data_IF_121510537019
#
_entry.id   IF_121510537019
#
_cell.length_a   1.000
_cell.length_b   1.000
_cell.length_c   1.000
_cell.angle_alpha   90.00
_cell.angle_beta   90.00
_cell.angle_gamma   90.00
#
_symmetry.space_group_name_H-M   'P 1'
#
loop_
_entity.id
_entity.type
_entity.pdbx_description
1 polymer ?
#
# COMPACT_ATOMS: atom_id res chain seq x y z
N UNK A 1 -2.33 10.33 0.15
CA UNK A 1 -3.40 9.54 0.11
C UNK A 1 -4.46 10.22 -0.83
N UNK A 2 -4.80 11.31 -0.49
CA UNK A 2 -5.85 12.18 -1.61
C UNK A 2 -5.15 12.13 -3.07
N UNK A 3 -4.25 12.68 -3.51
CA UNK A 3 -3.62 12.73 -4.46
C UNK A 3 -4.12 11.65 -5.54
N UNK A 4 -3.47 9.97 -4.86
CA UNK A 4 -3.40 9.18 -5.48
C UNK A 4 -4.88 8.71 -5.88
N UNK A 5 -5.95 9.41 -4.75
CA UNK A 5 -7.15 8.80 -4.68
C UNK A 5 -7.83 9.69 -6.03
N UNK A 6 -7.45 11.07 -5.94
CA UNK A 6 -8.29 11.69 -7.38
C UNK A 6 -7.34 11.65 -8.46
N UNK A 7 -6.18 10.59 -8.44
CA UNK A 7 -5.87 10.71 -9.62
C UNK A 7 -6.58 9.26 -10.35
N UNK A 8 -6.64 8.37 -9.59
CA UNK A 8 -7.44 7.33 -9.83
C UNK A 8 -8.80 7.60 -10.12
N UNK A 9 -9.28 8.26 -9.46
CA UNK A 9 -10.62 8.59 -9.68
C UNK A 9 -10.89 9.69 -10.94
N UNK A 10 -10.40 10.25 -11.49
CA UNK A 10 -10.24 10.70 -12.58
C UNK A 10 -9.88 10.01 -14.03
N UNK A 11 -9.08 8.95 -13.91
CA UNK A 11 -8.37 7.93 -14.98
C UNK A 11 -9.40 6.62 -15.08
N UNK A 12 -10.04 6.44 -13.99
CA UNK A 12 -10.70 5.01 -13.72
C UNK A 12 -12.51 5.02 -13.86
N UNK A 13 -12.97 5.40 -14.50
CA UNK A 13 -14.40 6.29 -15.38
C UNK A 13 -15.34 4.91 -15.27
N UNK A 14 -16.58 5.20 -14.96
CA UNK A 14 -17.36 3.69 -15.62
C UNK A 14 -17.65 3.71 -17.01
N UNK A 15 -16.81 5.28 -18.04
CA UNK A 15 -17.60 4.75 -19.01
C UNK A 15 -16.27 4.04 -19.51
N UNK A 16 -14.96 3.87 -19.10
CA UNK A 16 -13.91 2.38 -19.69
C UNK A 16 -14.49 1.23 -19.11
N UNK A 17 -15.23 1.30 -17.55
CA UNK A 17 -15.26 0.06 -17.20
C UNK A 17 -16.31 -0.05 -16.14
N UNK A 18 -17.79 -0.27 -16.42
CA UNK A 18 -19.05 -0.24 -15.31
C UNK A 18 -18.89 -0.15 -13.87
N UNK A 19 -17.55 -0.86 -13.80
CA UNK A 19 -17.68 -1.18 -12.41
C UNK A 19 -15.89 -0.17 -11.84
N UNK A 20 -15.64 0.50 -12.66
CA UNK A 20 -14.80 1.13 -12.14
C UNK A 20 -15.46 2.95 -11.43
N UNK A 21 -15.95 2.24 -10.37
CA UNK A 21 -16.34 3.36 -9.22
C UNK A 21 -15.48 3.75 -8.27
N UNK A 22 -15.13 5.04 -8.18
CA UNK A 22 -14.26 5.88 -6.91
C UNK A 22 -15.14 6.67 -5.92
N UNK A 23 -15.39 5.62 -4.79
CA UNK A 23 -15.73 6.64 -3.73
C UNK A 23 -15.10 7.17 -2.19
N UNK A 24 -15.22 8.19 -1.76
CA UNK A 24 -14.85 8.66 -0.37
C UNK A 24 -14.50 7.37 0.22
N UNK A 25 -15.73 6.27 0.09
CA UNK A 25 -15.46 5.30 1.24
C UNK A 25 -14.22 4.74 1.20
N UNK A 26 -13.62 4.05 -0.03
CA UNK A 26 -12.22 3.47 -0.28
C UNK A 26 -11.48 4.30 0.65
N UNK A 27 -11.14 5.43 0.57
CA UNK A 27 -10.47 6.51 1.69
C UNK A 27 -10.38 6.44 3.00
N UNK A 28 -12.06 5.99 3.64
CA UNK A 28 -11.88 5.75 4.73
C UNK A 28 -11.63 4.10 5.26
N UNK A 29 -11.77 3.19 3.70
CA UNK A 29 -11.37 1.84 4.06
C UNK A 29 -9.82 1.72 3.99
N UNK A 30 -9.33 2.58 3.27
CA UNK A 30 -7.71 2.69 3.29
C UNK A 30 -7.35 3.29 4.76
N UNK A 31 -8.29 4.33 5.43
CA UNK A 31 -7.40 4.94 6.69
C UNK A 31 -7.53 3.61 7.52
N UNK A 32 -8.91 2.91 7.93
CA UNK A 32 -9.06 1.87 8.69
C UNK A 32 -8.06 0.61 8.86
N UNK A 33 -7.69 0.10 7.20
CA UNK A 33 -7.07 -0.57 7.21
C UNK A 33 -5.64 -0.82 7.42
N UNK A 34 -4.63 0.35 7.18
CA UNK A 34 -3.67 1.01 8.28
C UNK A 34 -3.98 1.09 9.69
N UNK A 35 -4.85 1.71 10.10
CA UNK A 35 -5.31 1.45 11.51
C UNK A 35 -4.93 -0.03 12.32
N UNK A 36 -5.53 -0.72 11.57
CA UNK A 36 -6.20 -2.05 11.91
C UNK A 36 -4.81 -3.05 11.79
N UNK A 37 -3.75 -2.78 11.05
CA UNK A 37 -2.21 -3.35 10.77
C UNK A 37 -1.59 -3.03 11.92
N UNK A 38 -1.40 -1.81 12.45
CA UNK A 38 -0.29 -0.99 13.27
C UNK A 38 -1.12 -1.44 14.60
N UNK A 39 -1.68 -2.62 14.97
CA UNK A 39 -2.37 -2.23 16.21
C UNK A 39 -1.46 -3.65 16.59
N UNK A 40 -0.76 -3.71 18.14
CA UNK A 40 -0.31 -2.74 18.93
C UNK A 40 1.42 -2.13 18.21
N UNK A 41 1.24 -1.30 18.61
CA UNK A 41 2.20 0.00 17.79
C UNK A 41 3.31 -0.65 18.64
N UNK A 42 4.52 -1.51 17.76
CA UNK A 42 5.40 -1.83 18.26
C UNK A 42 6.45 -0.77 16.60
N UNK A 43 7.73 0.07 17.28
CA UNK A 43 8.57 0.42 16.68
C UNK A 43 8.47 0.31 15.23
N UNK A 44 7.31 0.71 14.29
CA UNK A 44 6.95 0.76 12.77
C UNK A 44 7.75 2.09 11.88
N UNK A 45 8.77 1.66 11.68
CA UNK A 45 10.00 2.87 10.94
C UNK A 45 8.85 3.12 9.48
N UNK A 46 9.32 4.58 9.40
CA UNK A 46 8.48 4.82 8.47
C UNK A 46 8.09 4.46 7.19
N UNK A 47 9.21 3.92 7.00
CA UNK A 47 9.25 2.50 5.60
C UNK A 47 8.39 1.31 5.28
N UNK A 48 8.28 0.85 6.97
CA UNK A 48 6.97 -0.01 7.03
C UNK A 48 5.72 1.01 6.80
N UNK A 49 5.79 2.01 7.19
CA UNK A 49 4.55 2.24 7.04
C UNK A 49 4.00 3.19 5.98
N UNK A 50 4.96 3.39 5.01
CA UNK A 50 5.01 3.79 3.59
C UNK A 50 4.68 2.37 2.41
N UNK A 51 4.97 1.39 3.09
CA UNK A 51 5.00 -0.12 2.73
C UNK A 51 3.30 -0.25 2.88
N UNK A 52 2.84 -0.48 4.02
CA UNK A 52 1.48 -0.64 4.48
C UNK A 52 0.37 0.07 3.63
N UNK A 53 0.47 1.26 3.75
CA UNK A 53 -0.02 2.52 2.60
C UNK A 53 -0.12 2.32 1.38
N UNK A 54 0.65 2.15 0.87
CA UNK A 54 0.80 1.35 -0.85
C UNK A 54 0.08 0.30 -0.69
N UNK A 55 0.38 -0.56 -0.19
CA UNK A 55 -0.06 -1.83 -0.06
C UNK A 55 -1.38 -2.01 0.19
N UNK A 56 -2.09 -1.31 1.07
CA UNK A 56 -3.53 -1.38 0.84
C UNK A 56 -4.22 -0.37 -0.09
N UNK A 57 -3.33 0.82 -0.70
CA UNK A 57 -3.93 1.69 -1.77
C UNK A 57 -3.96 0.81 -2.85
N UNK A 58 -2.94 -0.55 -3.20
CA UNK A 58 -2.98 -1.17 -4.22
C UNK A 58 -4.06 -2.26 -4.55
N UNK A 59 -4.80 -2.99 -2.88
CA UNK A 59 -5.91 -3.43 -2.60
C UNK A 59 -6.94 -3.01 -2.48
N UNK A 60 -7.23 -1.65 -2.73
CA UNK A 60 -8.64 -1.06 -2.93
C UNK A 60 -9.01 -0.36 -4.26
N UNK A 61 -7.32 -0.14 -4.80
CA UNK A 61 -7.51 0.59 -6.10
C UNK A 61 -7.41 -0.47 -7.37
N UNK A 62 -6.08 -1.42 -7.49
CA UNK A 62 -6.01 -1.63 -8.39
C UNK A 62 -6.60 -3.24 -8.56
N UNK A 63 -7.20 -3.98 -7.52
CA UNK A 63 -7.17 -5.32 -7.43
C UNK A 63 -8.43 -5.24 -8.44
N UNK A 64 -9.45 -4.02 -8.69
CA UNK A 64 -10.70 -4.13 -8.96
C UNK A 64 -10.12 -4.06 -11.02
N UNK A 65 -9.01 -3.11 -11.22
CA UNK A 65 -8.85 -3.25 -12.66
C UNK A 65 -8.16 -4.52 -13.64
N UNK A 66 -8.58 -4.61 -15.01
CA UNK A 66 -8.76 -5.59 -15.79
C UNK A 66 -7.17 -5.67 -16.46
N UNK A 67 -6.89 -4.31 -16.95
CA UNK A 67 -5.94 -4.51 -17.69
C UNK A 67 -3.74 -4.18 -16.92
N UNK A 68 -3.67 -4.55 -17.88
CA UNK A 68 -2.07 -5.04 -17.71
C UNK A 68 -1.37 -3.44 -17.30
N UNK A 69 -1.49 -2.94 -18.56
CA UNK A 69 -1.43 -1.35 -18.95
C UNK A 69 -2.56 -0.73 -17.59
N UNK A 70 -2.75 -0.93 -16.93
CA UNK A 70 -3.99 -0.14 -15.55
C UNK A 70 -2.87 -0.62 -14.31
N UNK A 71 -2.58 -1.70 -14.25
CA UNK A 71 -1.61 -2.19 -12.97
C UNK A 71 -0.37 -1.83 -12.82
N UNK A 72 0.13 -1.51 -14.33
CA UNK A 72 1.60 -0.67 -13.88
C UNK A 72 1.33 0.66 -13.90
N UNK A 73 0.26 1.55 -14.16
CA UNK A 73 -0.24 2.74 -14.29
C UNK A 73 -0.38 2.99 -12.92
N UNK A 74 -1.03 2.30 -11.95
CA UNK A 74 -1.32 2.42 -10.14
C UNK A 74 -0.16 2.23 -9.67
N UNK A 75 0.60 1.12 -9.94
CA UNK A 75 2.32 1.17 -9.09
C UNK A 75 3.05 2.33 -9.68
N UNK A 76 3.37 2.94 -10.71
CA UNK A 76 3.84 3.85 -11.30
C UNK A 76 3.50 4.87 -10.43
N UNK A 77 2.15 5.44 -10.38
CA UNK A 77 1.65 6.79 -9.57
C UNK A 77 1.81 6.84 -8.04
N UNK A 78 1.56 4.98 -7.62
CA UNK A 78 1.90 5.08 -6.14
C UNK A 78 3.23 5.49 -5.62
N UNK A 79 4.43 5.32 -6.69
CA UNK A 79 5.69 5.35 -6.43
C UNK A 79 5.83 6.82 -6.77
N UNK A 80 5.38 7.75 -7.80
CA UNK A 80 5.25 8.84 -7.67
C UNK A 80 4.69 9.47 -6.37
N UNK A 81 3.84 9.46 -6.20
CA UNK A 81 3.09 9.80 -4.95
C UNK A 81 4.01 9.81 -3.49
N UNK A 82 4.64 8.27 -3.44
CA UNK A 82 5.41 8.29 -2.32
C UNK A 82 6.64 9.10 -2.13
N UNK A 83 7.54 9.19 -3.40
CA UNK A 83 8.45 10.05 -4.14
C UNK A 83 8.45 11.31 -3.46
N UNK A 84 7.26 11.90 -3.88
CA UNK A 84 6.35 13.36 -3.93
C UNK A 84 6.22 13.53 -2.37
N UNK A 85 5.86 12.73 -1.25
CA UNK A 85 5.50 13.04 0.07
C UNK A 85 6.92 12.51 1.25
N UNK A 86 7.68 11.89 0.22
CA UNK A 86 8.51 11.19 1.31
C UNK A 86 9.91 10.90 0.85
N UNK A 87 10.34 12.48 0.48
CA UNK A 87 11.28 12.33 -0.33
C UNK A 87 12.99 11.49 0.35
N UNK A 88 12.97 11.35 1.90
CA UNK A 88 13.61 10.64 2.50
C UNK A 88 13.57 9.22 2.92
N UNK A 89 12.64 8.68 1.95
CA UNK A 89 12.61 7.31 1.99
C UNK A 89 14.09 6.87 1.21
N UNK A 90 14.63 5.55 1.42
CA UNK A 90 16.06 5.29 0.61
C UNK A 90 15.32 3.88 -0.40
N UNK A 91 15.28 4.38 -1.07
CA UNK A 91 15.02 4.21 -2.64
C UNK A 91 14.94 2.27 -2.54
N UNK A 92 15.87 1.65 -1.92
CA UNK A 92 16.29 0.25 -1.88
C UNK A 92 15.24 0.18 -1.32
N UNK A 93 14.73 0.40 0.16
CA UNK A 93 13.37 -0.07 1.01
C UNK A 93 12.27 0.29 0.64
N UNK A 94 12.02 1.31 -0.50
CA UNK A 94 10.79 1.73 -0.47
C UNK A 94 9.78 0.70 -1.61
N UNK A 95 8.54 0.82 -1.36
CA UNK A 95 7.76 -0.05 -1.86
C UNK A 95 7.18 -0.46 -3.44
N UNK A 96 8.45 -0.44 -4.52
CA UNK A 96 8.04 -0.92 -5.78
C UNK A 96 9.49 -1.52 -6.90
N UNK A 97 9.47 -2.90 -6.55
CA UNK A 97 10.03 -3.66 -7.37
C UNK A 97 8.76 -4.51 -7.93
N UNK A 98 9.06 -4.73 -9.64
CA UNK A 98 7.89 -5.94 -10.44
C UNK A 98 8.58 -7.16 -9.86
N UNK A 99 7.87 -8.10 -9.39
CA UNK A 99 8.22 -9.07 -8.96
C UNK A 99 8.17 -9.22 -7.10
N UNK A 100 8.07 -8.34 -6.37
CA UNK A 100 7.67 -8.52 -4.98
C UNK A 100 6.56 -8.20 -4.47
N UNK A 101 5.76 -7.50 -5.12
CA UNK A 101 4.33 -6.88 -5.01
C UNK A 101 3.70 -7.85 -4.62
N UNK A 102 3.68 -9.19 -5.33
CA UNK A 102 2.95 -10.23 -4.87
C UNK A 102 3.55 -10.79 -3.23
N UNK A 103 5.08 -10.57 -3.32
CA UNK A 103 5.66 -11.57 -1.86
C UNK A 103 4.87 -10.32 -0.98
N UNK A 104 4.97 -9.32 -0.79
CA UNK A 104 4.54 -8.64 0.32
C UNK A 104 3.42 -8.30 0.86
N UNK A 105 2.45 -9.26 -0.23
CA UNK A 105 0.93 -9.32 0.19
C UNK A 105 1.01 -10.40 1.50
N UNK A 106 1.58 -11.03 1.99
CA UNK A 106 2.30 -11.86 3.20
C UNK A 106 3.08 -11.36 3.61
N UNK A 107 4.03 -11.56 3.03
CA UNK A 107 5.65 -11.49 4.06
C UNK A 107 5.61 -10.15 5.06
N UNK A 108 4.86 -8.84 4.66
CA UNK A 108 4.97 -7.93 5.70
C UNK A 108 4.75 -7.79 6.50
N UNK A 109 3.26 -8.54 6.92
CA UNK A 109 2.78 -8.65 8.01
C UNK A 109 3.24 -10.08 8.75
N UNK A 110 4.10 -10.73 8.08
CA UNK A 110 4.68 -11.79 8.69
C UNK A 110 5.81 -11.26 9.78
N UNK A 111 6.48 -10.62 8.76
CA UNK A 111 8.12 -9.79 9.08
C UNK A 111 7.89 -9.01 10.44
N UNK A 112 6.50 -8.37 10.61
CA UNK A 112 6.10 -7.73 11.54
C UNK A 112 5.85 -8.25 12.69
N UNK A 113 5.19 -10.10 12.55
CA UNK A 113 5.08 -10.34 13.11
C UNK A 113 6.36 -11.43 14.01
N UNK A 114 7.11 -11.82 13.03
CA UNK A 114 8.36 -12.35 13.39
C UNK A 114 9.28 -11.94 14.49
N UNK A 115 9.17 -10.55 14.07
CA UNK A 115 10.32 -9.62 14.82
C UNK A 115 9.80 -9.61 16.40
N UNK A 116 8.54 -10.21 16.34
CA UNK A 116 7.97 -10.42 17.75
C UNK A 116 8.23 -11.48 18.76
N UNK A 117 8.51 -12.47 18.30
CA UNK A 117 9.16 -13.85 18.42
C UNK A 117 10.53 -14.16 18.51
N UNK A 118 11.13 -13.83 17.77
CA UNK A 118 12.19 -13.74 18.41
C UNK A 118 13.14 -12.88 19.34
N UNK A 119 11.99 -11.80 20.42
CA UNK A 119 12.72 -11.27 21.69
C UNK A 119 11.99 -11.58 22.85
N UNK A 120 10.94 -13.05 22.74
CA UNK A 120 9.74 -13.51 23.79
C UNK A 120 10.85 -14.46 24.32
N UNK A 121 11.81 -15.01 23.40
CA UNK A 121 12.44 -16.21 23.28
C UNK A 121 13.56 -16.09 24.52
N UNK A 122 14.26 -14.77 24.78
CA UNK A 122 15.49 -14.65 25.35
C UNK A 122 15.20 -14.17 26.65
N UNK A 123 13.96 -14.00 27.68
CA UNK A 123 13.74 -14.10 28.65
C UNK A 123 13.37 -15.09 29.73
N UNK A 124 13.55 -16.35 29.71
CA UNK A 124 13.65 -17.32 30.73
C UNK A 124 14.89 -17.48 31.45
#
# INVERSE_FOLDING_TARGET
>A
MVEFYLSSQDRFTQDTQPHYVNSPREMTRWVRGISEAIRPPDNLAVEGLVRLWAHEALRLFQDRLVEESEHRWTNENMDLVAMKHFPRLDREKAPGQPGRAARLRQGAVESVLRGRAGRAAGAF
#
